data_IF_657490663686
#
_entry.id   IF_657490663686
#
_cell.length_a   1.000
_cell.length_b   1.000
_cell.length_c   1.000
_cell.angle_alpha   90.00
_cell.angle_beta   90.00
_cell.angle_gamma   90.00
#
_symmetry.space_group_name_H-M   'P 1'
#
loop_
_entity.id
_entity.type
_entity.pdbx_description
1 polymer ?
#
# COMPACT_ATOMS: atom_id res chain seq x y z
N UNK A 1 -1.55 6.92 -5.04
CA UNK A 1 -0.64 6.33 -3.68
C UNK A 1 0.87 6.05 -4.08
N UNK A 2 1.57 6.25 -3.69
CA UNK A 2 3.41 6.17 -4.28
C UNK A 2 3.78 4.72 -3.12
N UNK A 3 4.46 3.99 -4.10
CA UNK A 3 4.96 2.34 -3.77
C UNK A 3 6.21 2.49 -4.05
N UNK A 4 6.38 1.93 -3.25
CA UNK A 4 8.33 1.41 -3.56
C UNK A 4 8.26 -0.40 -3.77
N UNK A 5 8.59 -0.66 -4.17
CA UNK A 5 8.52 -2.15 -4.93
C UNK A 5 10.11 -3.03 -5.34
N UNK A 6 11.00 -3.23 -4.18
CA UNK A 6 11.56 -4.39 -4.33
C UNK A 6 11.33 -5.50 -4.96
N UNK A 7 11.93 -6.08 -5.95
CA UNK A 7 11.37 -7.31 -6.23
C UNK A 7 12.82 -7.38 -7.58
N UNK A 8 13.96 -8.51 -7.27
CA UNK A 8 14.57 -8.83 -8.40
C UNK A 8 14.15 -9.16 -9.49
N UNK A 9 12.81 -10.65 -9.84
CA UNK A 9 12.23 -10.53 -10.63
C UNK A 9 11.39 -9.75 -11.28
N UNK A 10 12.39 -8.94 -12.55
CA UNK A 10 11.81 -8.21 -13.05
C UNK A 10 10.12 -8.47 -13.97
N UNK A 11 10.15 -9.65 -14.00
CA UNK A 11 8.81 -10.29 -15.07
C UNK A 11 7.48 -10.26 -13.86
N UNK A 12 7.96 -10.60 -12.72
CA UNK A 12 7.06 -10.44 -11.70
C UNK A 12 6.70 -9.00 -11.49
N UNK A 13 7.57 -8.18 -10.98
CA UNK A 13 7.37 -6.74 -10.85
C UNK A 13 6.53 -6.16 -11.79
N UNK A 14 6.64 -6.39 -13.01
CA UNK A 14 6.22 -5.90 -14.13
C UNK A 14 4.81 -6.01 -14.35
N UNK A 15 4.48 -7.65 -13.70
CA UNK A 15 3.13 -8.23 -13.84
C UNK A 15 1.99 -7.95 -12.46
N UNK A 16 2.78 -7.31 -11.45
CA UNK A 16 2.25 -6.79 -10.51
C UNK A 16 1.72 -5.08 -10.77
N UNK A 17 2.61 -4.65 -11.07
CA UNK A 17 2.62 -3.53 -11.51
C UNK A 17 1.28 -2.93 -12.68
N UNK A 18 1.56 -3.97 -13.09
CA UNK A 18 0.36 -3.96 -14.65
C UNK A 18 -1.21 -4.72 -13.56
N UNK A 19 -1.16 -5.10 -13.16
CA UNK A 19 -2.30 -5.47 -11.86
C UNK A 19 -3.01 -3.89 -11.62
N UNK A 20 -1.62 -4.03 -10.86
CA UNK A 20 -2.71 -2.97 -9.76
C UNK A 20 -2.56 -1.97 -10.22
N UNK A 21 -2.35 -1.55 -11.91
CA UNK A 21 -2.61 -0.26 -12.30
C UNK A 21 -3.99 -0.17 -13.16
N UNK A 22 -4.40 -1.75 -13.22
CA UNK A 22 -5.79 -2.23 -13.80
C UNK A 22 -6.96 -1.85 -12.31
N UNK A 23 -6.36 -1.98 -11.30
CA UNK A 23 -7.24 -1.49 -10.56
C UNK A 23 -7.69 -0.65 -9.81
N UNK A 24 -8.73 0.15 -9.51
CA UNK A 24 -9.83 1.22 -9.30
C UNK A 24 -8.44 2.21 -8.30
N UNK A 25 -7.65 1.92 -7.42
CA UNK A 25 -6.79 2.77 -6.99
C UNK A 25 -5.38 2.93 -7.92
N UNK A 26 -5.26 3.73 -8.41
CA UNK A 26 -4.17 4.36 -8.88
C UNK A 26 -2.51 4.07 -8.28
N UNK A 27 -2.16 3.15 -7.82
CA UNK A 27 -0.64 3.36 -7.23
C UNK A 27 0.63 3.45 -8.34
N UNK A 28 1.07 4.33 -8.25
CA UNK A 28 2.74 4.98 -8.52
C UNK A 28 3.73 4.14 -8.43
N UNK A 29 3.90 2.89 -8.56
CA UNK A 29 5.09 2.04 -8.52
C UNK A 29 6.16 2.21 -8.69
N UNK A 30 7.50 2.33 -7.95
CA UNK A 30 9.13 2.74 -8.39
C UNK A 30 9.18 1.22 -7.94
N UNK A 31 9.63 0.50 -8.76
CA UNK A 31 10.42 -0.86 -9.39
C UNK A 31 11.50 -0.54 -8.95
N UNK A 32 12.33 -1.63 -7.78
CA UNK A 32 14.08 -1.50 -7.91
C UNK A 32 14.54 -2.89 -7.58
N UNK A 33 15.57 -3.31 -8.21
CA UNK A 33 15.47 -4.60 -8.58
C UNK A 33 17.32 -4.88 -7.19
N UNK A 34 17.30 -3.95 -6.97
CA UNK A 34 18.55 -4.23 -5.52
C UNK A 34 18.38 -3.21 -3.96
N UNK A 35 19.44 -3.91 -2.97
CA UNK A 35 19.02 -3.23 -2.24
C UNK A 35 19.72 -2.07 -2.23
N UNK A 36 20.94 -2.15 -2.39
CA UNK A 36 21.61 -0.71 -2.56
C UNK A 36 20.52 0.97 -3.08
N UNK A 37 19.84 0.66 -4.38
CA UNK A 37 18.59 1.52 -4.85
C UNK A 37 18.07 1.93 -3.87
N UNK A 38 17.59 1.32 -2.46
CA UNK A 38 16.93 2.18 -1.54
C UNK A 38 18.15 2.62 -0.34
N UNK A 39 18.98 2.51 -0.75
CA UNK A 39 19.95 3.68 0.40
C UNK A 39 19.93 4.94 -0.83
N UNK A 40 20.16 4.87 -2.26
CA UNK A 40 20.87 6.13 -2.77
C UNK A 40 18.83 6.86 -3.15
N UNK A 41 17.71 6.48 -2.72
CA UNK A 41 16.92 7.35 -2.38
C UNK A 41 16.58 7.83 -1.24
N UNK A 42 17.45 7.91 -0.46
CA UNK A 42 17.89 8.36 0.74
C UNK A 42 16.86 9.42 1.78
N UNK A 43 16.77 10.62 1.66
CA UNK A 43 15.90 11.24 2.58
C UNK A 43 14.20 11.53 1.88
N UNK A 44 14.06 10.98 0.14
CA UNK A 44 12.77 10.82 -0.26
C UNK A 44 11.60 9.93 -0.03
N UNK A 45 12.75 8.66 0.89
CA UNK A 45 11.96 7.65 1.53
C UNK A 45 10.08 7.81 2.03
N UNK A 46 10.61 9.26 2.45
CA UNK A 46 9.43 9.64 3.36
C UNK A 46 7.39 10.03 2.62
N UNK A 47 8.57 10.12 0.67
CA UNK A 47 7.28 10.03 0.33
C UNK A 47 6.24 8.98 -0.24
N UNK A 48 6.79 7.79 0.04
CA UNK A 48 6.42 6.40 -0.44
C UNK A 48 5.15 6.10 0.84
N UNK A 49 4.01 5.76 0.66
CA UNK A 49 3.10 5.57 1.49
C UNK A 49 2.88 3.61 1.60
N UNK A 50 4.26 3.06 0.85
CA UNK A 50 3.92 1.76 1.42
C UNK A 50 5.35 0.97 0.51
N UNK A 51 5.85 0.20 1.80
CA UNK A 51 6.72 -0.50 1.09
C UNK A 51 6.93 -1.77 0.57
N UNK A 52 7.16 -2.73 -0.44
CA UNK A 52 6.94 -4.08 -0.26
C UNK A 52 8.42 -4.62 -0.96
N UNK A 53 8.89 -5.51 -0.30
CA UNK A 53 10.31 -5.41 -0.25
C UNK A 53 10.32 -7.28 -0.24
N UNK A 54 10.83 -7.66 -1.18
CA UNK A 54 12.04 -9.09 -1.09
C UNK A 54 13.50 -8.92 -0.98
N UNK A 55 13.58 -9.15 0.19
CA UNK A 55 15.22 -8.85 0.74
C UNK A 55 15.94 -10.18 0.80
N UNK A 56 17.21 -10.01 0.35
CA UNK A 56 17.89 -11.15 0.43
C UNK A 56 18.34 -11.95 1.63
N UNK A 57 18.15 -11.17 3.07
CA UNK A 57 18.40 -11.39 3.92
C UNK A 57 16.85 -11.07 4.88
N UNK A 58 15.93 -11.35 4.54
CA UNK A 58 14.75 -10.85 5.91
C UNK A 58 14.75 -10.80 6.73
N UNK A 59 15.64 -11.40 7.72
CA UNK A 59 16.19 -11.48 9.43
C UNK A 59 17.31 -9.92 9.60
N UNK A 60 17.89 -9.51 8.51
CA UNK A 60 18.53 -8.21 8.98
C UNK A 60 17.70 -7.16 8.69
N UNK A 61 17.87 -6.13 9.81
CA UNK A 61 17.17 -5.38 10.37
C UNK A 61 17.51 -3.51 9.62
N UNK A 62 18.78 -3.88 8.93
CA UNK A 62 19.61 -2.46 8.46
C UNK A 62 18.21 -1.74 7.67
N UNK A 63 17.53 -2.83 6.42
CA UNK A 63 16.64 -1.85 6.05
C UNK A 63 15.80 -1.31 6.70
N UNK A 64 15.14 -1.55 7.38
CA UNK A 64 13.77 -1.56 8.25
C UNK A 64 14.34 -0.29 8.65
N UNK A 65 15.68 -0.39 9.60
CA UNK A 65 15.97 0.92 10.25
C UNK A 65 15.95 2.07 9.48
N UNK A 66 17.12 1.74 8.11
CA UNK A 66 16.79 3.16 7.38
C UNK A 66 15.69 3.30 6.76
N UNK A 67 14.73 2.70 6.51
CA UNK A 67 13.41 3.64 6.26
C UNK A 67 12.70 4.37 7.30
N UNK A 68 12.95 3.61 8.49
CA UNK A 68 12.29 4.22 9.80
C UNK A 68 13.18 5.80 10.22
N UNK A 69 14.83 5.90 10.02
CA UNK A 69 15.62 6.56 10.17
C UNK A 69 15.48 7.70 9.34
N UNK A 70 14.71 7.86 8.22
CA UNK A 70 14.08 8.46 7.44
C UNK A 70 13.51 9.31 7.79
N UNK A 71 12.21 8.85 8.29
CA UNK A 71 11.12 9.98 8.70
C UNK A 71 9.92 9.16 8.36
N UNK A 72 9.97 7.74 7.98
CA UNK A 72 9.10 6.99 7.02
C UNK A 72 8.22 6.38 8.05
N UNK A 73 6.89 6.49 8.45
CA UNK A 73 6.22 5.77 9.39
C UNK A 73 5.74 4.06 8.30
N UNK A 74 5.22 4.62 6.96
CA UNK A 74 4.51 3.94 6.10
C UNK A 74 4.68 2.11 6.43
N UNK A 75 3.66 1.61 5.51
CA UNK A 75 4.08 0.19 5.76
C UNK A 75 4.84 -0.71 5.64
N UNK A 76 5.48 -1.85 5.99
CA UNK A 76 6.29 -2.72 4.96
C UNK A 76 5.17 -3.76 5.35
N UNK A 77 5.70 -4.59 3.96
CA UNK A 77 4.99 -5.80 3.25
C UNK A 77 6.07 -6.26 2.69
N UNK A 78 6.80 -8.02 4.09
CA UNK A 78 7.78 -8.34 3.44
C UNK A 78 7.41 -9.76 2.31
N UNK A 79 8.26 -9.49 1.43
CA UNK A 79 7.75 -10.84 0.52
C UNK A 79 8.84 -12.22 0.80
N UNK A 80 8.66 -13.28 0.99
CA UNK A 80 9.22 -14.55 0.93
C UNK A 80 9.41 -15.37 0.26
N UNK A 81 10.50 -16.22 0.00
CA UNK A 81 10.32 -17.03 -1.17
C UNK A 81 9.48 -18.66 -0.31
N UNK A 82 9.10 -19.47 -1.26
CA UNK A 82 8.31 -20.39 -0.47
C UNK A 82 9.29 -21.58 0.27
N UNK A 83 10.37 -21.60 0.12
CA UNK A 83 11.67 -22.67 0.39
C UNK A 83 11.57 -21.98 1.65
N UNK A 84 11.25 -20.99 2.35
CA UNK A 84 11.71 -20.13 3.83
C UNK A 84 11.41 -21.17 4.81
N UNK A 85 12.78 -21.42 5.66
CA UNK A 85 12.84 -21.85 6.80
C UNK A 85 11.58 -21.54 7.53
N UNK A 86 10.64 -22.36 7.98
CA UNK A 86 10.06 -21.77 9.71
C UNK A 86 10.65 -20.81 10.89
N UNK A 87 11.75 -21.21 11.19
CA UNK A 87 12.32 -20.82 12.42
C UNK A 87 12.68 -19.52 12.08
N UNK A 88 12.91 -18.63 10.58
CA UNK A 88 12.92 -17.37 10.71
C UNK A 88 11.88 -16.40 11.43
N UNK A 89 10.70 -17.25 11.35
CA UNK A 89 9.31 -16.77 11.46
C UNK A 89 9.48 -15.71 12.92
N UNK A 90 9.67 -16.63 13.43
CA UNK A 90 9.92 -15.73 14.90
C UNK A 90 10.75 -14.47 14.92
N UNK A 91 11.62 -14.48 14.35
CA UNK A 91 12.93 -13.23 14.34
C UNK A 91 11.77 -12.37 13.58
N UNK A 92 11.45 -12.72 12.18
CA UNK A 92 10.67 -11.86 11.35
C UNK A 92 9.71 -11.13 12.23
N UNK A 93 8.73 -11.62 13.56
CA UNK A 93 7.99 -11.34 14.08
C UNK A 93 8.27 -9.62 15.13
N UNK A 94 9.23 -10.22 15.60
CA UNK A 94 10.05 -9.45 16.39
C UNK A 94 10.74 -7.96 15.57
N UNK A 95 10.59 -8.54 14.60
CA UNK A 95 11.31 -7.21 13.57
C UNK A 95 10.09 -6.55 13.35
N UNK A 96 9.19 -6.51 13.66
CA UNK A 96 7.57 -5.84 13.35
C UNK A 96 7.54 -5.51 12.11
N UNK A 97 7.19 -5.74 10.98
CA UNK A 97 6.74 -6.12 9.43
C UNK A 97 5.58 -5.82 9.89
N UNK A 98 5.10 -5.22 8.88
CA UNK A 98 3.52 -4.90 9.09
C UNK A 98 2.63 -5.98 8.50
N UNK A 99 3.02 -6.77 7.61
CA UNK A 99 2.82 -7.96 7.24
C UNK A 99 4.04 -8.85 6.13
N UNK A 100 3.42 -10.10 5.79
CA UNK A 100 4.36 -10.97 5.41
C UNK A 100 3.34 -11.58 4.12
N UNK A 101 4.08 -11.87 2.95
CA UNK A 101 3.45 -12.81 2.17
C UNK A 101 4.60 -13.55 1.30
N UNK A 102 4.38 -14.69 1.09
CA UNK A 102 5.12 -15.72 0.92
C UNK A 102 4.36 -16.26 -0.83
N UNK A 103 5.83 -16.72 -1.17
CA UNK A 103 5.49 -16.79 -3.12
C UNK A 103 5.23 -18.42 -2.99
N UNK A 104 4.58 -19.19 -4.32
CA UNK A 104 4.03 -17.92 -5.35
C UNK A 104 2.26 -17.71 -4.53
N UNK A 105 2.39 -16.58 -4.94
CA UNK A 105 1.04 -15.61 -4.31
C UNK A 105 0.36 -15.14 -5.20
N UNK A 106 -0.63 -15.33 -5.83
CA UNK A 106 -1.43 -14.32 -6.68
C UNK A 106 -1.51 -12.90 -6.60
N UNK A 107 -1.82 -12.22 -7.70
CA UNK A 107 -1.54 -10.75 -8.00
C UNK A 107 -3.07 -10.14 -7.02
N UNK A 108 -4.01 -10.91 -6.82
CA UNK A 108 -5.35 -10.76 -6.13
C UNK A 108 -4.93 -11.08 -4.27
N UNK A 109 -3.95 -11.88 -4.10
CA UNK A 109 -3.55 -11.66 -2.41
C UNK A 109 -2.44 -10.79 -2.54
N UNK A 110 -1.56 -10.31 -2.98
CA UNK A 110 -0.70 -9.18 -3.09
C UNK A 110 -1.44 -7.47 -2.62
N UNK A 111 -2.41 -7.55 -3.63
CA UNK A 111 -3.36 -6.11 -3.59
C UNK A 111 -4.41 -6.10 -2.50
N UNK A 112 -4.77 -7.64 -2.05
CA UNK A 112 -5.59 -7.68 -0.65
C UNK A 112 -4.56 -7.33 0.66
N UNK A 113 -3.84 -7.59 0.57
CA UNK A 113 -2.24 -7.73 1.36
C UNK A 113 -2.12 -5.95 1.72
N UNK A 114 -2.54 -5.37 0.33
CA UNK A 114 -1.53 -3.83 0.75
C UNK A 114 -3.23 -3.11 0.87
N UNK A 115 -4.60 -3.70 0.18
CA UNK A 115 -5.33 -3.08 0.94
C UNK A 115 -5.98 -2.72 2.25
N UNK A 116 -5.78 -3.98 3.05
CA UNK A 116 -5.33 -3.93 4.53
C UNK A 116 -4.34 -3.21 4.59
N UNK A 117 -3.04 -3.27 4.17
CA UNK A 117 -2.32 -2.58 5.30
C UNK A 117 -2.36 -0.92 5.36
N UNK A 118 -2.52 -0.29 4.32
CA UNK A 118 -3.03 0.93 3.81
C UNK A 118 -4.52 1.31 4.48
N UNK A 119 -5.09 0.44 4.69
CA UNK A 119 -6.61 1.13 4.73
C UNK A 119 -7.86 1.33 4.27
N UNK A 120 -7.03 0.77 2.89
CA UNK A 120 -7.97 0.97 1.21
C UNK A 120 -9.28 0.32 1.70
N UNK A 121 -9.56 -0.55 2.19
CA UNK A 121 -10.38 -1.66 2.76
C UNK A 121 -11.54 -1.46 3.54
N UNK A 122 -11.61 0.30 3.27
CA UNK A 122 -13.28 0.42 3.60
C UNK A 122 -14.05 1.32 2.40
N UNK A 123 -14.83 0.64 1.92
CA UNK A 123 -16.10 0.78 1.39
C UNK A 123 -16.59 2.09 1.73
N UNK A 124 -16.35 2.42 3.28
CA UNK A 124 -17.07 3.47 4.02
C UNK A 124 -15.80 4.66 4.15
N UNK A 125 -14.72 4.61 3.99
CA UNK A 125 -13.47 5.72 3.93
C UNK A 125 -12.72 5.72 2.63
N UNK A 126 -13.38 7.04 2.11
CA UNK A 126 -12.13 7.48 0.77
C UNK A 126 -11.37 8.81 0.97
N UNK A 127 -10.09 8.61 0.68
CA UNK A 127 -9.25 9.15 0.85
C UNK A 127 -8.48 10.14 -0.49
N UNK A 128 -8.99 11.09 -1.12
CA UNK A 128 -8.51 11.72 -2.19
C UNK A 128 -7.50 12.41 -2.24
N UNK A 129 -6.96 12.90 -1.29
CA UNK A 129 -5.56 13.59 -0.97
C UNK A 129 -5.05 13.12 0.30
N UNK A 130 -4.20 13.93 0.89
CA UNK A 130 -4.07 13.79 2.60
C UNK A 130 -4.30 14.96 3.27
N UNK A 131 -5.78 15.77 2.42
CA UNK A 131 -6.40 17.09 3.27
C UNK A 131 -7.68 16.38 3.18
N UNK A 132 -8.18 15.25 2.01
CA UNK A 132 -9.65 15.56 1.60
C UNK A 132 -9.91 13.61 2.04
N UNK A 133 -10.65 13.77 2.81
CA UNK A 133 -11.54 12.23 3.00
C UNK A 133 -12.81 12.42 3.33
N UNK A 134 -13.32 11.33 3.12
CA UNK A 134 -14.60 11.17 3.24
C UNK A 134 -14.99 9.93 3.81
N UNK A 135 -15.90 9.75 5.13
CA UNK A 135 -15.87 9.08 5.81
C UNK A 135 -17.65 8.41 5.95
N UNK A 136 -17.99 7.97 4.75
CA UNK A 136 -19.69 7.24 4.42
C UNK A 136 -20.26 6.34 5.85
N UNK A 137 -19.43 5.85 6.70
CA UNK A 137 -20.18 5.22 7.74
C UNK A 137 -20.66 6.39 9.22
N UNK A 138 -19.71 7.85 8.98
CA UNK A 138 -20.07 8.64 9.76
C UNK A 138 -20.83 9.52 8.87
N UNK A 139 -21.12 9.79 7.72
CA UNK A 139 -21.40 10.58 6.81
C UNK A 139 -20.41 11.81 6.90
N UNK A 140 -19.53 11.75 6.85
CA UNK A 140 -18.21 13.07 7.14
C UNK A 140 -17.67 13.00 6.14
N UNK A 141 -17.16 14.31 6.13
CA UNK A 141 -16.62 14.60 4.76
C UNK A 141 -15.15 15.91 5.49
N UNK A 142 -14.08 15.43 5.15
CA UNK A 142 -13.05 15.89 5.83
C UNK A 142 -12.51 16.80 4.55
N UNK A 143 -12.18 18.48 4.65
CA UNK A 143 -11.15 19.19 3.83
C UNK A 143 -10.51 19.92 4.49
N UNK A 144 -9.01 20.09 4.45
CA UNK A 144 -8.69 21.11 5.19
C UNK A 144 -8.57 20.78 6.91
N UNK A 145 -8.97 19.92 7.20
CA UNK A 145 -9.38 19.77 8.97
C UNK A 145 -11.08 20.27 9.25
N UNK A 146 -11.36 20.79 8.11
CA UNK A 146 -12.97 21.42 8.15
C UNK A 146 -13.70 20.43 7.58
N UNK A 147 -14.84 19.85 9.08
CA UNK A 147 -15.52 18.51 8.79
C UNK A 147 -17.16 18.76 8.96
N UNK A 148 -17.48 18.42 7.51
CA UNK A 148 -19.22 18.51 7.12
C UNK A 148 -19.49 17.03 7.14
N UNK A 149 -20.73 17.37 7.58
CA UNK A 149 -21.58 16.18 7.60
C UNK A 149 -22.86 16.55 6.32
N UNK A 150 -22.56 14.73 5.71
CA UNK A 150 -23.49 14.80 4.80
C UNK A 150 -24.82 13.96 4.98
N UNK A 151 -26.20 14.53 4.20
CA UNK A 151 -27.27 13.90 4.16
C UNK A 151 -26.91 12.44 3.57
N UNK A 152 -27.84 11.44 3.93
CA UNK A 152 -27.76 10.10 4.05
C UNK A 152 -27.90 10.20 1.98
N UNK A 153 -28.43 10.46 1.58
CA UNK A 153 -28.21 10.81 0.01
C UNK A 153 -27.26 11.19 -0.66
N UNK A 154 -26.92 12.45 -0.10
CA UNK A 154 -25.43 12.88 -0.73
C UNK A 154 -24.34 11.88 -0.04
N UNK A 155 -24.21 10.66 1.29
CA UNK A 155 -23.41 10.04 1.05
C UNK A 155 -23.32 8.89 0.66
N UNK A 156 -24.42 8.52 0.55
CA UNK A 156 -24.89 7.27 -0.73
C UNK A 156 -24.17 7.60 -2.22
N UNK A 157 -24.90 9.08 -2.89
CA UNK A 157 -24.60 9.36 -3.96
C UNK A 157 -22.42 9.41 -3.74
N UNK A 158 -22.10 10.05 -2.65
CA UNK A 158 -20.62 10.08 -2.94
C UNK A 158 -20.04 9.18 -2.85
N UNK A 159 -20.63 8.20 -2.04
CA UNK A 159 -19.45 6.87 -1.82
C UNK A 159 -19.70 5.88 -3.60
N UNK A 160 -20.78 6.32 -3.81
CA UNK A 160 -21.28 5.36 -5.29
C UNK A 160 -20.30 5.92 -6.36
N UNK A 161 -20.35 7.25 -6.57
CA UNK A 161 -19.02 7.94 -7.33
C UNK A 161 -17.86 7.48 -7.21
N UNK A 162 -17.40 7.85 -5.79
CA UNK A 162 -15.84 7.23 -5.44
C UNK A 162 -15.82 5.69 -5.59
N UNK A 163 -16.43 5.21 -5.53
CA UNK A 163 -16.91 3.48 -5.46
C UNK A 163 -16.53 2.80 -6.97
N UNK A 164 -16.73 3.53 -7.85
CA UNK A 164 -16.67 3.73 -9.50
C UNK A 164 -15.68 4.59 -10.03
N UNK A 165 -15.08 5.47 -9.37
CA UNK A 165 -14.09 6.37 -9.87
C UNK A 165 -12.65 5.48 -10.10
N UNK A 166 -12.01 6.07 -11.38
CA UNK A 166 -11.87 6.80 -12.29
C UNK A 166 -13.15 6.78 -13.26
N UNK A 167 -13.69 5.84 -13.58
CA UNK A 167 -14.68 5.44 -14.35
C UNK A 167 -16.02 6.55 -15.00
N UNK A 168 -16.39 6.64 -15.59
CA UNK A 168 -17.83 7.16 -16.03
C UNK A 168 -18.93 6.14 -15.35
N UNK A 169 -20.09 7.31 -14.90
CA UNK A 169 -21.30 6.99 -13.94
C UNK A 169 -22.43 7.52 -15.30
N UNK A 170 -23.36 6.60 -15.54
CA UNK A 170 -24.26 7.12 -15.90
C UNK A 170 -25.47 8.04 -14.94
N UNK A 171 -26.33 8.51 -15.43
CA UNK A 171 -27.52 8.55 -14.68
C UNK A 171 -28.52 7.57 -14.51
N UNK A 172 -28.86 6.93 -15.87
CA UNK A 172 -29.20 5.67 -15.96
C UNK A 172 -29.30 4.33 -15.50
#
# INVERSE_FOLDING_TARGET
MKVLFLEPDRALADTIDIFMNQLRLKMKMKKIQTEEEIFQEGSDLAVYSLFILNLKNPTDPAIMKFIRQSGSDAPILLILDKEVNTNILKTLYYLSYDDVIIKDFSPDEIAFRIYKLCHIWNDDVFCLSKEVCFDFKNALFIHQEEKTFLGKKEALFLKYLLAKSPHVVSFE
#
